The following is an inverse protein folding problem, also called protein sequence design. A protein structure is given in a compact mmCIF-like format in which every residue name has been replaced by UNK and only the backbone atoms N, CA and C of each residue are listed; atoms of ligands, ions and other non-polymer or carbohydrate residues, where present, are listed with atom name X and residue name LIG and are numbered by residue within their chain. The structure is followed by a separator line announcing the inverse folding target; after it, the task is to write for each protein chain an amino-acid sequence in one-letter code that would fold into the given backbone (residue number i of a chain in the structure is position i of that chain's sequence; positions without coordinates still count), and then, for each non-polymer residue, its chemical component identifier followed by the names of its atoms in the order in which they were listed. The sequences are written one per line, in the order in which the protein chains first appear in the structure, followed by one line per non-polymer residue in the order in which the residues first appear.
data_IF_292920944113
#
_entry.id   IF_292920944113
#
_cell.length_a   1.000
_cell.length_b   1.000
_cell.length_c   1.000
_cell.angle_alpha   90.00
_cell.angle_beta   90.00
_cell.angle_gamma   90.00
#
_symmetry.space_group_name_H-M   'P 1'
#
loop_
_entity.id
_entity.type
_entity.pdbx_description
1 polymer ?
#
# COMPACT_ATOMS: atom_id res chain seq x y z
N UNK A 1 -1.53 -3.44 -16.56
CA UNK A 1 -1.34 -2.86 -18.24
C UNK A 1 -0.83 -3.96 -19.47
N UNK A 2 -0.14 -4.47 -18.86
CA UNK A 2 0.96 -5.19 -20.12
C UNK A 2 -0.41 -6.97 -20.59
N UNK A 3 -0.81 -7.09 -19.77
CA UNK A 3 -2.25 -8.24 -19.69
C UNK A 3 -3.58 -7.71 -20.83
N UNK A 4 -3.88 -6.23 -20.74
CA UNK A 4 -4.77 -5.68 -20.96
C UNK A 4 -6.07 -6.35 -20.32
N UNK A 5 -6.06 -6.50 -18.73
CA UNK A 5 -6.86 -6.98 -18.13
C UNK A 5 -7.82 -5.85 -17.24
N UNK A 6 -8.88 -5.61 -17.38
CA UNK A 6 -9.61 -4.63 -16.51
C UNK A 6 -9.61 -5.35 -14.84
N UNK A 7 -9.02 -3.98 -14.60
CA UNK A 7 -8.86 -4.85 -12.69
C UNK A 7 -9.67 -3.61 -11.87
N UNK A 8 -9.95 -3.49 -11.02
CA UNK A 8 -11.07 -2.78 -9.87
C UNK A 8 -10.72 -3.71 -8.39
N UNK A 9 -10.84 -2.92 -7.64
CA UNK A 9 -11.18 -2.86 -5.74
C UNK A 9 -12.21 -4.31 -6.01
N UNK A 10 -12.28 -5.32 -4.74
CA UNK A 10 -12.82 -6.56 -4.40
C UNK A 10 -14.24 -5.82 -4.61
N UNK A 11 -14.14 -4.50 -3.64
CA UNK A 11 -15.96 -3.98 -3.08
C UNK A 11 -16.33 -3.56 -4.95
N UNK A 12 -15.45 -2.72 -5.38
CA UNK A 12 -16.00 -2.69 -6.82
C UNK A 12 -16.83 -3.88 -7.51
N UNK A 13 -16.04 -4.59 -7.80
CA UNK A 13 -16.46 -6.21 -8.14
C UNK A 13 -17.66 -6.87 -7.70
N UNK A 14 -17.42 -6.96 -6.17
CA UNK A 14 -19.14 -7.06 -5.58
C UNK A 14 -20.01 -6.29 -5.45
N UNK A 15 -19.72 -5.10 -6.06
CA UNK A 15 -20.75 -3.91 -6.15
C UNK A 15 -21.21 -2.95 -4.95
N UNK A 16 -20.13 -2.57 -3.74
CA UNK A 16 -21.03 -2.48 -2.29
C UNK A 16 -21.40 -1.23 -2.80
N UNK A 17 -23.08 -1.20 -1.89
CA UNK A 17 -24.30 -0.60 -2.32
C UNK A 17 -24.04 0.44 -0.90
N UNK A 18 -23.53 1.68 -0.53
CA UNK A 18 -22.95 2.96 0.64
C UNK A 18 -24.48 2.53 1.36
N UNK A 19 -25.67 2.85 0.37
CA UNK A 19 -27.24 2.92 0.88
C UNK A 19 -27.53 1.63 1.88
N UNK A 20 -27.38 0.46 1.27
CA UNK A 20 -27.97 -0.49 1.91
C UNK A 20 -26.88 -1.58 2.57
N UNK A 21 -25.56 -0.64 3.16
CA UNK A 21 -24.50 -1.08 3.81
C UNK A 21 -23.92 -2.53 3.66
N UNK A 22 -23.96 -3.19 1.84
CA UNK A 22 -24.00 -4.66 1.08
C UNK A 22 -23.75 -4.72 0.52
N UNK A 23 -22.94 -5.72 -0.06
CA UNK A 23 -22.78 -6.37 -1.44
C UNK A 23 -23.96 -6.48 -2.63
N UNK A 24 -23.44 -6.23 -3.42
CA UNK A 24 -25.14 -6.72 -4.43
C UNK A 24 -24.70 -7.53 -5.17
N UNK A 25 -23.18 -7.86 -5.48
CA UNK A 25 -22.93 -9.49 -6.26
C UNK A 25 -22.88 -10.54 -4.53
N UNK A 26 -23.53 -11.76 -4.91
CA UNK A 26 -23.96 -12.51 -3.97
C UNK A 26 -24.16 -13.78 -3.87
N UNK A 27 -24.40 -14.48 -3.15
CA UNK A 27 -25.05 -15.76 -3.39
C UNK A 27 -25.84 -16.35 -4.43
N UNK A 28 -27.10 -15.42 -4.25
CA UNK A 28 -28.16 -15.27 -5.38
C UNK A 28 -27.88 -14.44 -6.61
N UNK A 29 -26.91 -13.90 -6.42
CA UNK A 29 -26.62 -12.62 -7.74
C UNK A 29 -25.28 -13.07 -7.67
N UNK A 30 -24.45 -13.84 -8.36
CA UNK A 30 -23.41 -14.62 -8.41
C UNK A 30 -22.21 -13.68 -9.48
N UNK A 31 -20.86 -13.61 -9.25
CA UNK A 31 -19.88 -13.16 -10.29
C UNK A 31 -19.94 -13.83 -11.66
N UNK A 32 -19.82 -13.21 -12.85
CA UNK A 32 -19.82 -13.45 -14.06
C UNK A 32 -18.46 -14.38 -14.50
N UNK A 33 -17.54 -14.10 -13.59
CA UNK A 33 -16.37 -14.31 -13.88
C UNK A 33 -15.91 -16.03 -13.65
N UNK A 34 -15.30 -16.83 -14.60
CA UNK A 34 -15.38 -18.18 -14.30
C UNK A 34 -13.67 -18.37 -13.81
N UNK A 35 -12.99 -17.50 -13.43
CA UNK A 35 -11.39 -17.04 -12.79
C UNK A 35 -11.22 -15.91 -12.04
N UNK A 36 -10.53 -15.53 -11.21
CA UNK A 36 -10.74 -14.69 -10.34
C UNK A 36 -8.91 -14.87 -9.55
N UNK A 37 -8.68 -13.11 -10.30
CA UNK A 37 -6.92 -13.56 -9.72
C UNK A 37 -6.96 -12.21 -8.73
N UNK A 38 -6.77 -12.70 -7.73
CA UNK A 38 -6.83 -11.33 -6.17
C UNK A 38 -4.80 -11.17 -5.78
N UNK A 39 -4.55 -9.83 -6.53
CA UNK A 39 -3.72 -9.34 -5.38
C UNK A 39 -3.40 -8.81 -4.56
N UNK A 40 -2.39 -8.20 -3.85
CA UNK A 40 -2.09 -7.63 -2.85
C UNK A 40 -3.37 -8.55 -1.10
N UNK A 41 -3.58 -9.75 -1.73
CA UNK A 41 -4.00 -10.50 -0.55
C UNK A 41 -4.31 -10.57 0.57
N UNK A 42 -2.82 -10.17 1.06
CA UNK A 42 -2.12 -9.92 2.43
C UNK A 42 -3.39 -8.65 3.30
N UNK A 43 -4.20 -7.82 2.03
CA UNK A 43 -5.14 -7.00 2.82
C UNK A 43 -6.40 -7.23 2.72
N UNK A 44 -6.51 -8.44 2.39
CA UNK A 44 -8.10 -9.17 2.41
C UNK A 44 -7.94 -9.44 4.03
N UNK A 45 -9.17 -9.33 4.65
CA UNK A 45 -10.10 -10.13 6.01
C UNK A 45 -11.07 -10.69 5.83
N UNK A 46 -11.33 -11.57 6.78
CA UNK A 46 -12.31 -12.63 6.69
C UNK A 46 -13.56 -12.71 6.60
N UNK A 47 -14.04 -11.32 6.41
CA UNK A 47 -15.31 -10.86 5.89
C UNK A 47 -15.25 -10.83 4.79
N UNK A 48 -14.38 -9.99 4.34
CA UNK A 48 -14.36 -9.49 2.32
C UNK A 48 -14.03 -10.40 1.77
N UNK A 49 -13.32 -11.91 2.10
CA UNK A 49 -13.22 -13.02 2.03
C UNK A 49 -14.82 -13.51 1.91
N UNK A 50 -15.15 -13.55 3.02
CA UNK A 50 -16.08 -14.72 3.34
C UNK A 50 -17.14 -14.02 1.99
N UNK A 51 -17.90 -12.90 1.83
CA UNK A 51 -18.43 -12.00 0.70
C UNK A 51 -17.76 -12.10 -0.29
N UNK A 52 -16.55 -12.28 -0.91
CA UNK A 52 -16.59 -12.98 -2.05
C UNK A 52 -16.49 -14.17 -2.79
N UNK A 53 -16.24 -15.12 -1.57
CA UNK A 53 -16.69 -16.27 -1.69
C UNK A 53 -18.14 -16.40 -1.76
N UNK A 54 -19.02 -16.15 -1.32
CA UNK A 54 -20.45 -16.19 -1.14
C UNK A 54 -21.15 -15.57 -2.65
N UNK A 55 -20.34 -14.55 -3.37
CA UNK A 55 -20.53 -14.25 -4.65
C UNK A 55 -19.82 -15.35 -5.72
N UNK A 56 -18.78 -16.19 -5.67
CA UNK A 56 -17.96 -17.23 -6.43
C UNK A 56 -18.23 -18.22 -7.06
N UNK A 57 -19.89 -18.80 -7.02
CA UNK A 57 -20.35 -19.84 -7.35
C UNK A 57 -19.93 -20.25 -8.67
N UNK A 58 -19.49 -19.21 -9.56
CA UNK A 58 -19.73 -19.48 -10.86
C UNK A 58 -17.91 -19.96 -11.02
N UNK A 59 -17.35 -19.41 -10.04
CA UNK A 59 -16.10 -19.32 -10.52
C UNK A 59 -15.24 -20.64 -10.47
N UNK A 60 -14.47 -21.23 -11.45
CA UNK A 60 -14.06 -22.26 -11.20
C UNK A 60 -12.38 -22.47 -10.66
N UNK A 61 -11.82 -21.14 -10.61
CA UNK A 61 -10.70 -21.00 -10.22
C UNK A 61 -9.95 -19.69 -9.78
N UNK A 62 -9.55 -19.74 -8.91
CA UNK A 62 -9.15 -18.15 -7.79
C UNK A 62 -7.54 -18.38 -8.04
N UNK A 63 -6.69 -17.36 -8.30
CA UNK A 63 -5.62 -17.65 -7.83
C UNK A 63 -5.29 -16.19 -6.65
N UNK A 64 -4.65 -16.51 -5.67
CA UNK A 64 -4.57 -15.42 -4.39
C UNK A 64 -2.72 -15.15 -4.24
N UNK A 65 -2.66 -13.89 -4.76
CA UNK A 65 -1.39 -12.97 -4.62
C UNK A 65 -1.28 -12.40 -3.77
N UNK A 66 0.02 -12.31 -2.95
CA UNK A 66 0.24 -11.85 -1.85
C UNK A 66 1.43 -11.78 -1.02
N UNK A 67 2.35 -10.93 -0.01
CA UNK A 67 3.17 -10.92 0.14
C UNK A 67 2.50 -11.07 2.33
N UNK A 68 2.97 -12.35 2.79
CA UNK A 68 2.41 -12.39 3.77
C UNK A 68 3.65 -11.96 4.98
N UNK A 69 4.40 -11.24 4.38
CA UNK A 69 5.60 -10.45 5.41
C UNK A 69 5.28 -9.15 5.58
N UNK A 70 4.26 -8.61 4.98
CA UNK A 70 3.42 -7.20 4.50
C UNK A 70 2.60 -7.06 5.81
N UNK A 71 2.42 -5.44 6.38
CA UNK A 71 1.10 -5.60 6.78
C UNK A 71 0.17 -6.66 6.45
N UNK A 72 -0.91 -6.93 7.21
CA UNK A 72 -1.97 -7.66 7.25
C UNK A 72 -3.28 -6.73 7.37
N UNK A 73 -4.65 -7.29 6.74
CA UNK A 73 -5.30 -6.52 6.76
C UNK A 73 -6.00 -5.57 8.39
N UNK A 74 -6.42 -4.75 8.44
CA UNK A 74 -6.71 -4.10 9.53
C UNK A 74 -7.74 -4.73 10.38
N UNK A 75 -8.67 -5.04 9.54
CA UNK A 75 -10.04 -6.11 9.89
C UNK A 75 -9.57 -7.36 10.89
N UNK A 76 -10.47 -7.43 11.33
CA UNK A 76 -10.18 -9.36 11.80
C UNK A 76 -9.42 -10.25 10.22
N UNK A 77 -8.75 -11.25 10.69
CA UNK A 77 -8.26 -12.25 10.00
C UNK A 77 -6.72 -12.53 10.00
N UNK A 78 -6.21 -13.33 8.88
CA UNK A 78 -5.29 -13.70 9.42
C UNK A 78 -5.16 -14.62 7.67
N UNK A 79 -5.83 -14.29 6.61
CA UNK A 79 -6.04 -15.44 5.25
C UNK A 79 -5.24 -15.82 4.92
N UNK A 80 -4.31 -14.60 4.17
CA UNK A 80 -3.23 -14.86 3.39
C UNK A 80 -2.42 -16.15 3.91
N UNK A 81 -2.47 -15.58 5.88
CA UNK A 81 -1.14 -16.31 6.37
C UNK A 81 -1.61 -18.04 6.50
N UNK A 82 -3.15 -17.94 6.61
CA UNK A 82 -3.98 -19.02 7.21
C UNK A 82 -3.83 -20.09 6.03
N UNK A 83 -4.01 -19.51 4.85
CA UNK A 83 -3.91 -20.52 3.42
C UNK A 83 -2.41 -21.09 3.61
N UNK A 84 -1.21 -20.14 3.48
CA UNK A 84 -0.10 -20.71 3.70
C UNK A 84 0.13 -22.20 4.55
N UNK A 85 -0.65 -22.06 6.11
CA UNK A 85 -0.42 -22.69 6.60
C UNK A 85 -1.00 -24.00 6.80
N UNK A 86 -2.25 -23.87 5.83
CA UNK A 86 -3.26 -24.97 5.10
C UNK A 86 -2.66 -26.10 4.38
N UNK A 87 -3.26 -26.60 4.16
CA UNK A 87 -3.10 -28.18 2.87
C UNK A 87 -3.75 -27.33 1.55
N UNK A 88 -3.48 -26.11 1.74
CA UNK A 88 -3.65 -25.99 -0.16
C UNK A 88 -2.49 -25.33 -0.86
N UNK A 89 -2.35 -25.62 -2.09
CA UNK A 89 -1.70 -25.38 -2.86
C UNK A 89 -0.96 -24.12 -2.51
N UNK A 90 0.26 -23.95 -2.56
CA UNK A 90 1.42 -22.83 -2.59
C UNK A 90 2.12 -22.55 -2.99
N UNK A 91 2.74 -21.77 -3.84
CA UNK A 91 3.61 -21.55 -4.87
C UNK A 91 4.30 -20.07 -4.05
N UNK A 92 5.66 -20.50 -3.48
CA UNK A 92 6.42 -19.21 -2.75
C UNK A 92 7.47 -18.74 -4.00
N UNK A 93 7.54 -17.35 -4.23
CA UNK A 93 8.37 -16.96 -5.32
C UNK A 93 9.70 -16.53 -4.60
N UNK A 94 10.44 -16.75 -4.49
CA UNK A 94 12.05 -16.97 -3.79
C UNK A 94 13.01 -16.13 -4.70
N UNK A 95 12.68 -15.79 -6.03
CA UNK A 95 13.62 -14.95 -6.62
C UNK A 95 12.95 -13.38 -6.55
N UNK A 96 13.44 -12.05 -6.79
CA UNK A 96 13.32 -10.83 -6.67
C UNK A 96 13.84 -10.42 -7.89
N UNK A 97 12.77 -10.44 -8.57
CA UNK A 97 13.43 -9.37 -10.27
C UNK A 97 13.49 -8.10 -10.37
N UNK A 98 12.56 -7.29 -9.50
CA UNK A 98 12.39 -6.01 -9.56
C UNK A 98 13.27 -5.05 -9.57
N UNK A 99 14.17 -5.07 -8.55
CA UNK A 99 15.51 -4.59 -8.72
C UNK A 99 16.84 -5.38 -8.59
N UNK A 100 18.37 -4.43 -9.00
CA UNK A 100 19.39 -5.60 -9.37
C UNK A 100 19.59 -6.36 -7.93
N UNK A 101 20.38 -7.35 -8.22
CA UNK A 101 20.84 -8.77 -7.01
C UNK A 101 21.85 -8.04 -6.29
N UNK A 102 22.36 -6.28 -6.67
CA UNK A 102 23.09 -5.74 -5.87
C UNK A 102 22.46 -4.35 -4.92
N UNK A 103 21.17 -4.94 -4.75
CA UNK A 103 20.36 -3.52 -4.69
C UNK A 103 20.32 -4.17 -2.47
N UNK A 104 20.74 -2.78 -1.91
CA UNK A 104 20.44 -3.00 -0.95
C UNK A 104 19.01 -3.00 -0.09
N UNK A 105 18.64 -2.01 -0.77
CA UNK A 105 17.15 -2.65 -0.29
C UNK A 105 16.27 -4.41 -0.27
N UNK A 106 16.69 -4.75 -1.08
CA UNK A 106 16.89 -6.15 -1.42
C UNK A 106 17.24 -7.04 -0.44
N UNK A 107 18.31 -6.84 -0.29
CA UNK A 107 19.27 -7.47 0.86
C UNK A 107 18.52 -7.49 1.89
N UNK A 108 18.11 -6.32 2.12
CA UNK A 108 17.89 -5.54 3.67
C UNK A 108 16.64 -6.33 3.78
N UNK A 109 15.66 -6.06 3.04
CA UNK A 109 14.49 -6.98 3.39
C UNK A 109 14.35 -8.39 3.38
N UNK A 110 15.43 -8.89 2.31
CA UNK A 110 15.37 -10.65 2.92
C UNK A 110 15.84 -10.51 4.07
N UNK A 111 17.12 -10.04 4.47
CA UNK A 111 17.35 -10.64 5.67
C UNK A 111 15.88 -10.65 6.98
N UNK A 112 15.80 -9.20 7.12
CA UNK A 112 14.13 -9.21 7.60
C UNK A 112 13.52 -9.80 7.49
N UNK A 113 13.17 -11.13 6.43
CA UNK A 113 12.32 -11.63 6.70
C UNK A 113 12.77 -13.32 7.44
N UNK A 114 14.20 -13.50 7.29
CA UNK A 114 14.63 -14.45 7.90
C UNK A 114 15.62 -14.14 8.89
N UNK A 115 15.18 -13.18 9.65
CA UNK A 115 15.44 -12.44 11.22
C UNK A 115 17.35 -12.59 11.17
N UNK A 116 17.58 -12.54 10.07
CA UNK A 116 19.05 -11.72 10.20
C UNK A 116 20.02 -10.61 10.47
N UNK A 117 19.54 -9.75 10.31
CA UNK A 117 19.50 -8.22 11.16
C UNK A 117 19.71 -8.32 12.42
N UNK A 118 21.10 -8.15 12.47
CA UNK A 118 21.19 -8.27 13.95
C UNK A 118 22.10 -6.84 14.04
N UNK A 119 22.70 -6.09 13.39
CA UNK A 119 23.58 -4.24 13.67
C UNK A 119 22.95 -3.67 12.16
N UNK A 120 23.60 -2.50 12.01
CA UNK A 120 23.50 -1.38 10.67
C UNK A 120 24.63 -1.42 9.77
N UNK A 121 25.42 -2.51 10.34
CA UNK A 121 26.38 -3.02 8.99
C UNK A 121 26.36 -2.87 7.54
N UNK A 122 25.18 -3.62 7.34
CA UNK A 122 24.45 -3.71 6.07
C UNK A 122 23.91 -1.99 5.62
N UNK A 123 24.10 -1.14 6.23
CA UNK A 123 23.89 0.27 5.85
C UNK A 123 25.00 1.09 5.22
N UNK A 124 26.21 0.29 5.66
CA UNK A 124 27.86 0.87 4.71
C UNK A 124 28.33 -0.19 3.76
N UNK A 125 27.64 -1.30 3.69
CA UNK A 125 27.67 -1.91 2.60
C UNK A 125 27.26 -1.58 1.19
N UNK A 126 25.87 -0.92 1.21
CA UNK A 126 25.53 -0.53 -0.27
C UNK A 126 24.64 1.14 -0.03
N UNK A 127 24.64 1.66 -1.59
CA UNK A 127 24.71 2.75 -2.48
C UNK A 127 22.67 3.06 -1.57
N UNK A 128 22.23 2.47 -1.65
CA UNK A 128 20.82 2.47 -2.03
C UNK A 128 19.99 2.93 -0.57
N UNK A 129 20.71 2.41 0.66
CA UNK A 129 20.51 2.55 1.79
C UNK A 129 20.91 3.19 2.78
N UNK A 130 20.58 3.90 3.29
CA UNK A 130 21.40 5.15 4.24
C UNK A 130 20.47 4.86 5.79
N UNK A 131 21.09 4.86 6.55
CA UNK A 131 20.60 4.79 8.35
C UNK A 131 21.31 6.08 8.60
N UNK A 132 20.23 7.11 9.16
CA UNK A 132 20.66 8.17 9.94
C UNK A 132 20.44 8.34 11.60
N UNK A 133 21.09 8.30 12.46
CA UNK A 133 20.83 8.65 13.67
C UNK A 133 20.38 9.77 13.84
N UNK A 134 18.83 9.76 14.42
CA UNK A 134 18.43 11.47 14.47
C UNK A 134 17.43 11.16 16.24
N UNK A 135 17.55 12.25 16.59
CA UNK A 135 16.42 12.80 17.22
C UNK A 135 15.00 12.95 17.15
N UNK A 136 13.98 13.20 17.83
CA UNK A 136 12.67 13.49 17.59
C UNK A 136 12.79 14.51 17.15
N UNK A 137 13.71 15.55 17.88
CA UNK A 137 13.48 17.46 17.80
C UNK A 137 14.68 17.47 16.28
N UNK A 138 15.08 16.80 15.72
CA UNK A 138 16.02 16.80 14.64
C UNK A 138 15.32 15.84 13.00
N UNK A 139 14.31 14.90 13.04
CA UNK A 139 13.80 14.55 12.22
C UNK A 139 12.79 15.32 11.01
N UNK A 140 12.34 16.49 11.42
CA UNK A 140 12.06 17.54 10.48
C UNK A 140 13.39 18.11 9.56
N UNK A 141 13.93 18.75 10.41
CA UNK A 141 15.18 19.44 9.95
C UNK A 141 16.12 18.11 8.95
N UNK A 142 16.11 16.99 9.31
CA UNK A 142 17.19 15.93 8.88
C UNK A 142 16.06 15.35 7.46
N UNK A 143 14.84 15.28 7.26
CA UNK A 143 14.02 14.40 6.20
C UNK A 143 13.45 16.09 5.72
N UNK A 144 14.16 17.08 5.93
CA UNK A 144 13.44 18.23 4.93
C UNK A 144 14.64 18.75 4.20
N UNK A 145 16.43 17.90 4.96
CA UNK A 145 17.52 18.44 4.47
C UNK A 145 17.52 17.41 3.52
N UNK A 146 17.12 15.86 3.42
CA UNK A 146 16.95 14.70 2.80
C UNK A 146 16.09 15.11 1.06
N UNK A 147 15.38 15.91 1.61
CA UNK A 147 14.36 15.90 0.34
C UNK A 147 15.05 17.45 -0.32
N UNK A 148 15.38 18.35 0.14
CA UNK A 148 15.82 19.46 -0.91
C UNK A 148 17.21 18.99 -1.36
N UNK A 149 17.87 17.76 -0.86
CA UNK A 149 18.87 17.46 -1.64
C UNK A 149 18.56 16.78 -2.81
N UNK A 150 17.62 15.66 -2.71
CA UNK A 150 16.84 14.90 -3.96
C UNK A 150 16.35 15.81 -4.58
N UNK A 151 15.63 17.37 -4.54
CA UNK A 151 14.85 17.55 -5.24
C UNK A 151 15.91 18.37 -6.60
N UNK A 152 17.27 18.66 -5.91
CA UNK A 152 18.73 19.38 -6.33
C UNK A 152 19.30 18.25 -7.29
N UNK A 153 18.95 17.06 -7.55
CA UNK A 153 19.26 15.83 -7.80
C UNK A 153 18.09 15.84 -9.05
N UNK A 154 17.00 15.80 -8.98
CA UNK A 154 16.49 16.07 -10.32
C UNK A 154 15.02 15.44 -9.81
N UNK A 155 14.38 15.24 -8.47
CA UNK A 155 13.21 14.35 -8.00
C UNK A 155 12.55 15.22 -7.48
N UNK A 156 10.99 14.80 -8.12
CA UNK A 156 9.89 15.66 -7.91
C UNK A 156 8.69 15.04 -6.86
N UNK A 157 8.12 15.93 -6.04
CA UNK A 157 7.27 15.31 -5.15
C UNK A 157 6.76 14.01 -4.82
N UNK A 158 6.57 13.05 -6.58
CA UNK A 158 5.57 12.25 -7.35
C UNK A 158 6.77 11.12 -6.72
N UNK A 159 8.66 11.36 -6.35
CA UNK A 159 9.31 10.32 -6.37
C UNK A 159 9.65 10.45 -5.29
N UNK A 160 9.24 11.10 -4.47
CA UNK A 160 9.49 11.03 -2.76
C UNK A 160 8.36 11.06 -2.18
N UNK A 161 8.63 10.13 -1.03
CA UNK A 161 7.44 9.74 -0.04
C UNK A 161 8.29 9.67 1.14
N UNK A 162 7.70 10.33 2.50
CA UNK A 162 7.87 10.43 3.16
C UNK A 162 6.71 9.14 4.24
N UNK A 163 7.23 7.81 4.82
CA UNK A 163 6.43 7.36 5.44
C UNK A 163 6.33 7.10 6.98
N UNK A 164 5.77 7.93 7.75
CA UNK A 164 5.54 7.68 8.87
C UNK A 164 4.61 6.85 9.96
N UNK A 165 4.72 6.07 10.93
CA UNK A 165 3.04 5.29 11.65
C UNK A 165 2.38 5.97 12.17
N UNK A 166 2.66 7.24 12.67
CA UNK A 166 1.72 8.18 13.60
C UNK A 166 1.66 9.72 13.09
N UNK A 167 0.25 10.03 13.70
CA UNK A 167 -0.29 11.01 12.81
C UNK A 167 0.16 12.22 13.72
N UNK A 168 0.07 12.40 15.14
CA UNK A 168 0.39 13.68 16.15
C UNK A 168 1.46 13.18 16.97
N UNK A 169 2.57 14.62 17.24
CA UNK A 169 3.85 14.85 18.02
C UNK A 169 4.37 15.60 16.89
N UNK A 170 6.08 15.95 17.62
CA UNK A 170 7.43 16.34 16.48
C UNK A 170 7.53 15.69 15.56
N UNK A 171 7.58 14.76 15.41
CA UNK A 171 7.68 13.93 14.67
C UNK A 171 6.59 13.12 13.67
N UNK A 172 4.93 13.60 13.92
CA UNK A 172 4.34 12.74 13.37
C UNK A 172 3.99 13.38 11.92
N UNK A 173 3.20 12.53 11.20
CA UNK A 173 2.64 12.68 9.49
C UNK A 173 2.35 14.29 9.20
N UNK A 174 1.62 14.71 10.47
CA UNK A 174 0.66 16.16 10.36
C UNK A 174 1.86 17.18 10.55
N UNK A 175 2.55 17.04 11.22
CA UNK A 175 4.27 18.03 11.40
C UNK A 175 5.18 17.87 10.17
N UNK A 176 5.22 16.73 9.75
CA UNK A 176 6.25 16.24 8.38
C UNK A 176 5.09 16.71 7.18
N UNK A 177 3.90 16.58 6.84
CA UNK A 177 3.21 17.43 5.59
C UNK A 177 3.65 18.80 5.97
N UNK A 178 3.10 19.70 6.82
CA UNK A 178 3.49 21.26 7.14
C UNK A 178 4.97 21.42 6.77
N UNK A 179 6.16 20.81 7.41
CA UNK A 179 7.28 21.05 6.61
C UNK A 179 7.63 20.59 5.13
N UNK A 180 7.21 19.71 4.94
CA UNK A 180 7.65 19.24 3.63
C UNK A 180 6.15 20.14 2.30
N UNK A 181 5.07 20.79 2.88
CA UNK A 181 4.59 21.15 1.64
C UNK A 181 5.47 22.81 1.72
N UNK A 182 6.14 23.30 2.77
CA UNK A 182 7.15 24.37 2.65
C UNK A 182 7.72 24.64 1.27
N UNK A 183 8.70 22.76 1.49
CA UNK A 183 9.34 22.67 0.91
C UNK A 183 9.27 22.52 -1.04
N UNK A 184 8.03 21.63 -0.97
CA UNK A 184 7.80 20.91 -2.48
C UNK A 184 6.82 22.30 -2.97
N UNK A 185 5.66 22.94 -2.62
CA UNK A 185 4.87 23.79 -2.44
C UNK A 185 4.95 25.54 -1.74
N UNK A 186 6.21 25.84 -1.42
CA UNK A 186 6.24 26.99 -0.54
C UNK A 186 5.18 28.30 -0.74
N UNK A 187 4.75 28.44 -0.35
CA UNK A 187 3.64 29.75 -0.28
C UNK A 187 4.18 30.72 -1.30
N UNK A 188 3.80 31.45 -2.59
CA UNK A 188 3.57 32.07 -3.38
C UNK A 188 2.58 32.74 -3.48
N UNK A 189 2.07 33.04 -5.25
CA UNK A 189 0.69 33.77 -5.32
C UNK A 189 -0.17 32.82 -6.26
N UNK A 190 -0.28 31.38 -5.45
CA UNK A 190 -1.08 30.47 -5.79
C UNK A 190 -2.19 30.62 -4.68
N UNK A 191 -3.58 30.06 -4.75
CA UNK A 191 -4.73 29.92 -4.07
C UNK A 191 -4.79 28.92 -3.32
N UNK A 192 -4.83 29.44 -1.57
CA UNK A 192 -4.77 29.03 -0.66
C UNK A 192 -6.45 28.70 0.04
N UNK A 193 -7.14 27.90 0.54
CA UNK A 193 -7.52 27.01 1.37
C UNK A 193 -7.37 26.78 2.63
N UNK A 194 -7.97 27.43 3.64
CA UNK A 194 -8.06 26.58 5.14
C UNK A 194 -9.08 25.52 5.56
N UNK A 195 -8.56 24.65 5.87
CA UNK A 195 -9.58 23.38 6.28
C UNK A 195 -9.01 23.20 7.49
N UNK A 196 -10.03 23.95 8.80
CA UNK A 196 -9.39 23.33 10.59
C UNK A 196 -8.33 24.25 10.30
N UNK A 197 -7.27 23.55 11.10
CA UNK A 197 -5.95 23.75 10.77
C UNK A 197 -5.11 23.50 9.61
N UNK A 198 -5.27 22.89 8.94
CA UNK A 198 -4.51 22.90 7.86
C UNK A 198 -5.11 23.88 6.63
N UNK A 199 -3.34 24.49 5.51
CA UNK A 199 -4.09 25.22 4.92
C UNK A 199 -3.33 24.36 3.85
N UNK A 200 -4.39 24.45 2.56
CA UNK A 200 -4.03 23.64 1.18
C UNK A 200 -3.67 24.55 0.09
N UNK A 201 -3.15 24.26 -1.01
CA UNK A 201 -2.30 25.26 -2.01
C UNK A 201 -2.94 24.57 -3.09
N UNK A 202 -3.18 25.08 -4.04
CA UNK A 202 -2.71 24.56 -5.62
C UNK A 202 -1.29 24.24 -5.61
N UNK A 203 -1.64 23.15 -6.66
CA UNK A 203 -0.11 22.09 -6.32
C UNK A 203 0.31 21.08 -5.32
N UNK A 204 -0.51 21.53 -4.17
CA UNK A 204 -0.44 20.27 -3.16
C UNK A 204 -0.78 18.82 -3.45
N UNK A 205 0.46 18.12 -2.76
CA UNK A 205 -0.09 16.64 -3.21
C UNK A 205 -1.17 16.17 -2.15
N UNK A 206 -2.28 15.25 -2.91
CA UNK A 206 -3.48 14.87 -2.02
C UNK A 206 -3.26 13.49 -2.09
N UNK A 207 -3.80 13.64 -1.03
CA UNK A 207 -3.99 11.61 -0.34
C UNK A 207 -5.41 11.49 0.06
N UNK A 208 -6.47 10.69 -0.68
CA UNK A 208 -7.19 9.81 -0.76
C UNK A 208 -7.88 9.49 0.22
N UNK A 209 -8.64 9.57 1.62
CA UNK A 209 -9.03 9.11 2.80
C UNK A 209 -10.56 8.13 3.08
N UNK A 210 -11.14 8.24 1.56
CA UNK A 210 -12.20 8.02 1.76
C UNK A 210 -12.70 7.14 0.27
N UNK A 211 -13.28 6.14 0.00
CA UNK A 211 -13.32 5.30 -1.59
C UNK A 211 -14.69 6.35 -1.88
N UNK A 212 -14.38 7.31 -3.10
CA UNK A 212 -15.99 7.43 -3.97
C UNK A 212 -15.86 7.14 -5.14
N UNK A 213 -16.51 5.71 -5.19
CA UNK A 213 -16.78 4.95 -6.26
C UNK A 213 -17.41 5.67 -7.04
N UNK A 214 -18.22 6.52 -7.08
CA UNK A 214 -19.57 7.45 -8.20
C UNK A 214 -17.66 8.14 -9.15
N UNK A 215 -16.75 8.92 -8.64
CA UNK A 215 -15.56 9.13 -8.88
C UNK A 215 -14.34 8.85 -9.41
N UNK A 216 -14.74 7.23 -9.44
CA UNK A 216 -13.81 6.12 -9.96
C UNK A 216 -12.50 6.70 -8.55
N UNK A 217 -12.55 6.84 -7.77
CA UNK A 217 -11.47 7.42 -6.57
C UNK A 217 -11.47 6.67 -5.35
N UNK A 218 -10.12 6.35 -5.05
CA UNK A 218 -10.66 4.96 -3.73
C UNK A 218 -9.68 5.51 -2.66
N UNK A 219 -9.65 5.36 -1.45
CA UNK A 219 -8.95 5.33 -0.28
C UNK A 219 -7.46 4.81 -1.01
N UNK A 220 -6.43 5.85 -0.60
CA UNK A 220 -5.02 5.67 -1.31
C UNK A 220 -4.34 6.09 -1.85
N UNK A 221 -5.43 6.13 -2.91
CA UNK A 221 -5.48 7.58 -4.33
C UNK A 221 -4.41 8.81 -4.06
N UNK A 222 -3.50 8.98 -4.47
CA UNK A 222 -3.00 10.33 -4.68
C UNK A 222 -2.76 10.96 -6.04
N UNK A 223 -3.12 12.71 -5.78
CA UNK A 223 -3.65 13.06 -6.61
C UNK A 223 -2.70 14.72 -6.31
N UNK A 224 -3.35 15.46 -7.12
CA UNK A 224 -2.30 17.00 -6.95
C UNK A 224 -3.68 18.01 -6.61
N UNK A 225 -3.72 18.81 -5.80
CA UNK A 225 -4.94 20.01 -5.31
C UNK A 225 -4.67 20.91 -7.14
N UNK A 226 -5.27 21.41 -7.95
CA UNK A 226 -5.50 22.12 -9.17
C UNK A 226 -6.01 23.47 -9.08
N UNK A 227 -6.75 23.25 -8.22
CA UNK A 227 -7.91 24.83 -8.62
C UNK A 227 -8.42 24.65 -7.31
N UNK A 228 -8.62 26.08 -6.39
CA UNK A 228 -9.52 26.44 -5.31
C UNK A 228 -10.34 27.30 -5.67
N UNK A 229 -11.52 26.90 -5.75
CA UNK A 229 -12.89 27.71 -6.49
C UNK A 229 -13.58 28.43 -5.23
N UNK A 230 -14.01 29.94 -4.85
CA UNK A 230 -13.85 30.43 -3.65
C UNK A 230 -15.43 31.27 -4.58
N UNK A 231 -17.25 30.86 -3.54
CA UNK A 231 -18.07 30.99 -3.64
C UNK A 231 -18.13 32.73 -4.08
N UNK A 232 -18.60 33.03 -5.37
CA UNK A 232 -18.93 34.18 -5.64
C UNK A 232 -20.63 34.47 -6.08
N UNK A 233 -21.27 33.36 -5.62
CA UNK A 233 -22.93 33.59 -6.11
C UNK A 233 -23.45 33.54 -7.39
N UNK A 234 -22.56 33.46 -8.53
CA UNK A 234 -22.71 33.63 -9.91
C UNK A 234 -22.33 32.34 -10.52
N UNK A 235 -20.75 31.83 -10.70
CA UNK A 235 -20.21 30.78 -10.96
C UNK A 235 -19.99 29.31 -10.21
N UNK A 236 -19.94 30.11 -8.81
CA UNK A 236 -19.45 29.04 -7.65
C UNK A 236 -20.32 29.03 -6.48
N UNK A 237 -21.51 28.27 -6.46
CA UNK A 237 -22.59 28.26 -5.36
C UNK A 237 -22.39 28.12 -4.21
N UNK A 238 -21.18 27.57 -3.44
CA UNK A 238 -20.23 27.23 -2.61
C UNK A 238 -18.60 26.96 -2.77
N UNK A 239 -17.63 27.03 -1.63
CA UNK A 239 -16.08 26.96 -2.20
C UNK A 239 -16.02 25.32 -2.87
N UNK A 240 -15.18 25.09 -3.64
CA UNK A 240 -14.58 23.72 -3.93
C UNK A 240 -13.40 23.58 -4.24
N UNK A 241 -12.62 22.88 -4.69
CA UNK A 241 -11.36 22.16 -4.21
C UNK A 241 -11.68 21.08 -5.57
N UNK A 242 -10.61 21.48 -6.44
CA UNK A 242 -10.84 20.29 -7.61
C UNK A 242 -9.46 19.83 -7.74
N UNK A 243 -9.47 18.38 -7.44
CA UNK A 243 -8.06 17.72 -7.48
C UNK A 243 -8.09 16.87 -8.63
N UNK A 244 -6.96 16.39 -9.25
CA UNK A 244 -6.29 15.75 -10.40
C UNK A 244 -5.73 14.88 -9.93
N UNK A 245 -6.92 13.20 -10.06
CA UNK A 245 -6.11 11.98 -9.90
C UNK A 245 -5.82 11.58 -11.54
N UNK A 246 -4.64 11.90 -11.77
CA UNK A 246 -4.05 11.20 -13.41
C UNK A 246 -4.47 11.39 -14.34
N UNK A 247 -5.41 12.67 -14.68
CA UNK A 247 -6.31 13.10 -15.60
C UNK A 247 -7.67 12.87 -15.36
N UNK A 248 -8.02 12.69 -13.80
CA UNK A 248 -9.55 12.57 -13.08
C UNK A 248 -9.63 13.54 -12.21
N UNK A 249 -10.30 14.53 -12.89
CA UNK A 249 -10.86 15.76 -12.03
C UNK A 249 -11.47 15.32 -11.32
N UNK A 250 -11.43 15.70 -10.05
CA UNK A 250 -12.58 15.37 -8.93
C UNK A 250 -12.98 16.78 -7.99
N UNK A 251 -14.04 17.16 -8.01
CA UNK A 251 -14.50 17.98 -7.25
C UNK A 251 -15.01 17.92 -5.58
N UNK A 252 -14.38 18.64 -4.59
CA UNK A 252 -14.81 18.87 -3.28
C UNK A 252 -15.52 19.53 -3.08
N UNK A 253 -16.55 19.64 -1.89
CA UNK A 253 -17.47 20.41 -1.64
C UNK A 253 -17.03 20.33 0.06
N UNK A 254 -17.41 21.59 0.76
CA UNK A 254 -17.66 21.48 2.23
C UNK A 254 -17.97 20.20 3.12
N UNK A 255 -18.65 19.56 2.54
CA UNK A 255 -19.13 17.77 2.91
C UNK A 255 -18.08 16.68 2.68
N UNK A 256 -17.49 17.31 1.97
CA UNK A 256 -15.86 16.48 1.34
C UNK A 256 -14.99 16.79 2.29
N UNK A 257 -14.31 17.64 2.59
CA UNK A 257 -13.25 18.23 3.02
C UNK A 257 -12.53 17.70 4.08
N UNK A 258 -13.34 16.57 4.92
CA UNK A 258 -12.58 15.46 6.01
C UNK A 258 -12.31 14.36 4.92
N UNK A 259 -12.46 13.97 3.46
CA UNK A 259 -12.33 12.70 3.19
C UNK A 259 -10.80 12.61 2.56
N UNK A 260 -10.02 13.90 2.30
CA UNK A 260 -8.95 13.86 1.95
C UNK A 260 -7.53 14.81 2.72
N UNK A 261 -6.34 14.56 2.70
CA UNK A 261 -5.29 15.32 3.13
C UNK A 261 -4.02 15.45 2.60
N UNK A 262 -3.28 16.55 2.70
CA UNK A 262 -1.60 16.21 2.36
C UNK A 262 -0.95 15.07 2.63
N UNK A 263 -0.31 14.67 1.40
CA UNK A 263 0.01 13.59 0.77
C UNK A 263 2.30 13.52 0.94
N UNK A 264 2.58 14.28 1.14
CA UNK A 264 4.08 14.51 1.24
C UNK A 264 4.49 13.64 2.35
N UNK A 265 3.37 13.26 3.64
CA UNK A 265 4.05 12.40 4.63
C UNK A 265 2.86 11.75 4.73
N UNK A 266 2.68 10.17 4.74
CA UNK A 266 1.73 9.06 4.71
C UNK A 266 2.44 8.37 5.77
N UNK A 267 1.04 7.60 6.41
CA UNK A 267 1.02 6.26 7.19
C UNK A 267 1.30 5.27 6.09
N UNK A 268 2.38 4.57 6.79
CA UNK A 268 2.74 2.98 5.73
C UNK A 268 1.91 2.25 5.33
N UNK A 269 0.52 1.93 6.13
CA UNK A 269 -0.60 1.52 5.70
C UNK A 269 -1.36 2.40 4.26
N UNK A 270 -1.17 3.24 4.45
CA UNK A 270 -1.55 3.73 2.79
C UNK A 270 -1.34 3.76 2.13
N UNK A 271 0.41 3.49 1.92
CA UNK A 271 1.36 3.61 0.94
C UNK A 271 1.13 2.10 0.36
N UNK A 272 0.75 1.11 1.30
CA UNK A 272 0.43 -0.03 0.74
C UNK A 272 -0.38 -0.25 -0.65
N UNK A 273 0.45 -0.86 -2.24
CA UNK A 273 -0.01 -0.47 -3.13
C UNK A 273 1.35 0.33 -4.08
N UNK A 274 1.34 1.20 -3.36
CA UNK A 274 1.85 2.49 -4.06
C UNK A 274 3.67 2.11 -3.96
N UNK A 275 4.16 2.76 -4.60
CA UNK A 275 6.01 2.40 -4.94
C UNK A 275 6.43 3.62 -5.26
N UNK A 276 7.50 4.46 -4.74
CA UNK A 276 8.13 6.00 -4.96
C UNK A 276 10.05 5.45 -5.24
N UNK A 277 10.46 6.04 -6.23
CA UNK A 277 12.00 5.88 -6.07
C UNK A 277 12.36 6.39 -4.67
N UNK A 278 12.37 7.24 -3.76
CA UNK A 278 13.10 7.76 -2.93
C UNK A 278 11.49 8.00 -1.81
N UNK A 279 12.00 6.86 -0.81
CA UNK A 279 11.43 6.13 0.81
C UNK A 279 12.26 7.25 1.70
N UNK A 280 11.69 8.04 2.70
CA UNK A 280 12.30 8.26 3.97
C UNK A 280 11.42 7.85 5.17
N UNK A 281 12.04 7.33 5.62
CA UNK A 281 11.08 6.58 7.09
C UNK A 281 11.82 6.78 8.49
N UNK A 282 11.46 7.74 9.33
CA UNK A 282 11.74 8.18 10.24
C UNK A 282 11.00 6.57 11.57
N UNK A 283 12.38 6.40 12.25
CA UNK A 283 12.29 5.54 12.98
C UNK A 283 12.39 5.53 14.73
N UNK A 284 11.35 5.65 15.10
CA UNK A 284 11.66 6.97 16.90
C UNK A 284 11.25 5.82 17.81
N UNK A 285 11.45 6.14 18.93
CA UNK A 285 11.10 5.74 20.20
C UNK A 285 9.99 5.62 20.65
N UNK A 286 9.38 6.87 20.37
CA UNK A 286 7.54 7.60 20.16
C UNK A 286 7.20 6.95 19.60
N UNK A 287 7.54 5.90 18.58
CA UNK A 287 6.73 4.65 17.82
C UNK A 287 6.60 3.26 18.37
N UNK A 288 7.20 3.43 19.14
CA UNK A 288 7.51 1.80 20.13
C UNK A 288 6.32 0.95 19.94
N UNK A 289 5.13 1.55 20.12
CA UNK A 289 4.09 0.52 20.07
C UNK A 289 3.71 0.23 18.75
N UNK A 290 4.00 0.72 17.69
CA UNK A 290 3.77 0.88 16.11
C UNK A 290 4.68 0.47 15.36
N UNK A 291 5.78 -0.17 16.18
CA UNK A 291 7.25 -0.43 15.38
C UNK A 291 6.98 -2.32 15.77
N UNK A 292 6.92 -2.52 14.48
CA UNK A 292 6.60 -3.81 14.01
C UNK A 292 7.47 -4.54 13.07
N UNK A 293 7.85 -5.75 12.85
CA UNK A 293 8.43 -6.25 11.59
C UNK A 293 7.60 -5.97 10.13
N UNK A 294 6.56 -6.34 9.91
CA UNK A 294 5.75 -6.07 9.19
C UNK A 294 5.29 -4.70 8.71
N UNK A 295 5.51 -4.00 9.75
CA UNK A 295 5.32 -2.57 9.34
C UNK A 295 6.94 -1.82 8.50
N UNK A 296 7.98 -2.35 9.25
CA UNK A 296 9.08 -1.91 8.74
C UNK A 296 9.60 -2.16 7.42
N UNK A 297 9.09 -3.48 7.40
CA UNK A 297 8.91 -4.71 5.64
C UNK A 297 8.24 -3.92 4.94
N UNK A 298 6.63 -3.27 5.63
CA UNK A 298 5.89 -2.71 4.19
C UNK A 298 6.28 -1.35 4.29
N UNK A 299 7.20 -0.59 4.81
CA UNK A 299 7.94 0.76 4.57
C UNK A 299 8.89 0.57 3.69
N UNK A 300 9.75 -0.29 3.88
CA UNK A 300 10.99 -0.26 2.87
C UNK A 300 10.61 -1.16 1.85
N UNK A 301 9.88 -2.03 1.28
CA UNK A 301 9.83 -2.09 0.32
C UNK A 301 8.97 -1.70 -0.66
N UNK A 302 8.31 -0.33 -0.47
CA UNK A 302 7.86 0.66 -1.40
C UNK A 302 9.13 1.67 -1.86
N UNK A 303 10.35 1.33 -1.65
CA UNK A 303 11.51 2.43 -2.22
C UNK A 303 11.98 1.29 -3.45
N UNK A 304 12.08 1.95 -4.69
CA UNK A 304 12.81 1.51 -5.91
C UNK A 304 13.74 1.91 -5.71
N UNK A 305 14.73 3.14 -5.96
CA UNK A 305 15.81 3.45 -5.53
C UNK A 305 16.83 3.57 -4.98
N UNK A 306 15.95 4.48 -3.75
CA UNK A 306 17.00 4.74 -2.56
C UNK A 306 15.57 4.54 -0.99
N UNK A 307 16.07 4.15 0.08
CA UNK A 307 15.85 4.21 1.42
C UNK A 307 16.53 4.84 2.01
N UNK A 308 15.41 5.72 2.69
CA UNK A 308 16.68 6.53 3.99
C UNK A 308 15.94 6.17 5.52
N UNK A 309 16.50 5.71 6.60
CA UNK A 309 16.02 5.66 7.57
C UNK A 309 16.74 6.62 8.62
N UNK A 310 15.77 7.46 9.28
CA UNK A 310 16.10 8.24 10.10
C UNK A 310 15.00 7.89 11.50
N UNK A 311 16.40 7.86 12.32
CA UNK A 311 15.95 7.67 14.12
C UNK A 311 16.59 7.38 14.60
N UNK A 312 16.40 6.40 15.47
CA UNK A 312 17.23 5.72 17.01
C UNK A 312 17.50 4.12 16.45
N UNK A 313 19.16 3.22 16.30
CA UNK A 313 19.54 2.26 15.94
C UNK A 313 18.58 1.52 16.76
N UNK A 314 18.22 1.74 18.34
CA UNK A 314 17.88 0.74 18.69
C UNK A 314 16.19 0.31 19.02
N UNK A 315 15.44 1.11 18.54
CA UNK A 315 14.53 1.63 17.76
C UNK A 315 14.32 0.73 16.47
N UNK A 316 15.01 0.93 15.81
CA UNK A 316 14.90 0.23 14.28
C UNK A 316 15.11 -1.37 14.88
N UNK A 317 16.20 -1.65 15.61
CA UNK A 317 16.39 -3.29 16.25
C UNK A 317 15.71 -3.88 16.74
N UNK A 318 14.71 -3.48 17.71
CA UNK A 318 13.60 -3.51 18.26
C UNK A 318 12.64 -4.04 17.18
N UNK A 319 12.06 -2.62 16.21
CA UNK A 319 10.88 -3.12 15.71
C UNK A 319 11.13 -4.25 14.96
N UNK A 320 12.35 -4.75 14.26
CA UNK A 320 12.55 -5.83 13.37
C UNK A 320 12.48 -7.09 14.16
N UNK A 321 12.99 -7.35 15.29
CA UNK A 321 12.76 -8.02 16.28
C UNK A 321 11.14 -8.02 16.54
N UNK A 322 10.26 -7.49 16.56
CA UNK A 322 8.87 -7.36 17.10
C UNK A 322 8.31 -8.10 15.97
N UNK A 323 7.47 -9.29 16.48
CA UNK A 323 6.51 -9.80 15.04
C UNK A 323 5.29 -10.34 16.13
N UNK A 324 4.70 -9.02 16.95
CA UNK A 324 3.36 -9.43 17.37
C UNK A 324 1.94 -9.65 16.54
N UNK A 325 1.90 -8.94 15.53
CA UNK A 325 1.13 -9.36 14.70
C UNK A 325 0.76 -10.82 13.57
N UNK A 326 2.17 -12.04 13.78
CA UNK A 326 1.81 -13.21 13.93
C UNK A 326 0.47 -14.07 14.89
N UNK A 327 0.44 -13.34 15.58
CA UNK A 327 -0.10 -13.82 17.08
C UNK A 327 -1.91 -13.75 16.68
N UNK A 328 -2.17 -13.45 15.67
CA UNK A 328 -3.50 -13.54 16.07
C UNK A 328 -4.41 -14.66 15.56
N UNK A 329 -5.32 -15.09 16.24
CA UNK A 329 -6.05 -16.23 16.86
C UNK A 329 -7.20 -16.33 15.68
N UNK A 330 -6.66 -17.44 15.12
CA UNK A 330 -7.57 -17.69 13.72
C UNK A 330 -8.07 -19.41 14.24
N UNK A 331 -9.13 -19.72 13.37
CA UNK A 331 -9.57 -20.96 13.28
C UNK A 331 -9.65 -21.63 11.57
N UNK A 332 -9.37 -20.63 10.82
CA UNK A 332 -9.14 -21.06 9.45
C UNK A 332 -9.05 -22.35 8.59
N UNK A 333 -7.43 -22.41 9.22
CA UNK A 333 -6.77 -23.73 9.00
C UNK A 333 -7.23 -24.82 9.90
N UNK A 334 -7.71 -24.70 10.86
CA UNK A 334 -8.38 -25.72 11.41
C UNK A 334 -9.52 -26.31 10.69
N UNK A 335 -10.56 -25.25 10.00
CA UNK A 335 -11.57 -25.77 9.21
C UNK A 335 -11.39 -26.18 7.90
N UNK A 336 -10.02 -25.70 7.18
CA UNK A 336 -10.08 -26.10 6.17
C UNK A 336 -9.01 -27.85 6.19
N UNK A 337 -8.37 -27.80 6.89
CA UNK A 337 -7.61 -29.31 7.90
C UNK A 337 -8.69 -30.17 7.63
N UNK A 338 -9.83 -29.69 8.47
CA UNK A 338 -10.90 -31.35 8.88
C UNK A 338 -11.86 -31.35 7.80
N UNK A 339 -11.85 -30.64 6.55
CA UNK A 339 -13.04 -30.86 5.56
C UNK A 339 -12.66 -31.87 4.57
N UNK A 340 -11.75 -32.49 5.21
CA UNK A 340 -10.77 -33.13 4.11
C UNK A 340 -11.19 -34.38 3.54
N UNK A 341 -12.70 -34.82 3.40
CA UNK A 341 -13.70 -34.97 3.07
C UNK A 341 -14.04 -34.82 1.59
N UNK A 342 -13.47 -33.70 1.23
CA UNK A 342 -13.89 -33.19 0.16
C UNK A 342 -12.80 -33.48 -1.09
N UNK A 343 -12.99 -34.98 -1.92
CA UNK A 343 -12.43 -35.73 -3.21
C UNK A 343 -11.29 -34.83 -3.43
N UNK A 344 -10.37 -35.62 -3.04
CA UNK A 344 -9.29 -35.42 -4.25
C UNK A 344 -9.71 -34.94 -6.05
N UNK A 345 -9.66 -33.91 -6.05
CA UNK A 345 -9.82 -34.27 -7.67
C UNK A 345 -8.66 -34.69 -7.99
N UNK A 346 -8.77 -35.57 -8.34
CA UNK A 346 -7.78 -36.72 -9.52
C UNK A 346 -6.95 -35.86 -10.49
N UNK A 347 -5.97 -35.37 -10.82
CA UNK A 347 -5.64 -34.66 -11.65
C UNK A 347 -6.23 -34.98 -13.35
N UNK A 348 -7.35 -34.29 -13.37
CA UNK A 348 -8.08 -34.69 -14.92
C UNK A 348 -7.24 -34.57 -15.84
N UNK A 349 -7.47 -34.99 -17.15
CA UNK A 349 -6.97 -35.11 -18.69
C UNK A 349 -7.10 -33.72 -19.05
N UNK A 350 -7.56 -32.82 -18.87
CA UNK A 350 -7.42 -31.14 -18.30
C UNK A 350 -6.44 -30.59 -18.28
N UNK A 351 -6.12 -30.83 -16.73
CA UNK A 351 -4.57 -30.48 -16.27
C UNK A 351 -3.51 -30.65 -16.95
N UNK A 352 -3.18 -32.03 -17.40
CA UNK A 352 -2.16 -32.89 -18.52
C UNK A 352 -2.16 -31.96 -19.88
N UNK A 353 -3.40 -31.51 -20.60
CA UNK A 353 -3.20 -30.70 -21.24
C UNK A 353 -3.05 -29.51 -21.68
N UNK A 354 -3.36 -29.00 -20.33
CA UNK A 354 -3.10 -27.01 -19.85
C UNK A 354 -1.69 -27.12 -19.69
N UNK A 355 -1.15 -28.14 -18.86
CA UNK A 355 0.49 -28.05 -18.52
C UNK A 355 1.30 -28.32 -20.42
N UNK A 356 0.53 -29.02 -21.01
CA UNK A 356 1.21 -29.62 -22.46
C UNK A 356 1.46 -28.10 -23.35
N UNK A 357 -0.02 -27.41 -22.74
CA UNK A 357 -0.03 -26.19 -23.89
C UNK A 357 0.98 -25.17 -23.61
N UNK A 358 0.78 -25.36 -21.97
CA UNK A 358 1.89 -23.89 -21.49
C UNK A 358 3.29 -24.30 -22.19
N UNK A 359 3.65 -25.26 -21.53
CA UNK A 359 5.17 -25.73 -21.89
C UNK A 359 5.45 -25.67 -23.48
N UNK A 360 4.36 -25.90 -24.36
CA UNK A 360 4.15 -25.55 -25.63
C UNK A 360 4.52 -24.25 -26.14
N UNK A 361 3.60 -23.23 -25.71
CA UNK A 361 3.71 -21.74 -25.77
C UNK A 361 5.29 -21.16 -24.73
N UNK A 362 5.65 -22.04 -24.45
CA UNK A 362 6.85 -21.16 -23.48
C UNK A 362 8.08 -21.82 -24.37
N UNK A 363 8.30 -22.79 -25.14
CA UNK A 363 9.13 -23.67 -26.25
C UNK A 363 8.79 -23.05 -27.18
N UNK A 364 7.89 -21.95 -28.07
CA UNK A 364 7.83 -21.97 -29.16
C UNK A 364 8.40 -20.04 -29.65
N UNK A 365 8.48 -19.61 -28.01
CA UNK A 365 9.69 -18.14 -28.35
C UNK A 365 10.89 -18.62 -28.32
N UNK A 366 11.78 -19.83 -28.34
CA UNK A 366 12.71 -19.68 -28.78
C UNK A 366 13.50 -19.91 -29.91
N UNK A 367 12.27 -19.87 -30.94
CA UNK A 367 12.89 -19.79 -32.16
C UNK A 367 12.21 -18.80 -33.13
N UNK A 368 13.33 -17.37 -32.59
CA UNK A 368 12.80 -16.59 -33.39
C UNK A 368 14.01 -15.24 -33.20
#
# INVERSE_FOLDING_TARGET
ELASLDACTIHRELKWDLHKNSFAMNRNNPLSSQVLIIDEFSMVDSLLLSKLFDASRRVHKVLFIGDYHQLPSVAPGNVLKDFIESQLKVIELDEIYRQSKDSGIVQLAHQLIHQEVNDLSLFEQYKDIHFYNSTNFEIIKNVTTIVKKAIKNGYDQNDIQVLAPIYQGVAGINALNLALQEIFNPKNHQEEYRIGQKVYREGDKILQLKNRPDDDIYNGDIGVLVEINRKDGFEYLEDTLIVDYDGNLVEYTSKDFMTFTLAYCMSIHKAQGNEFKIVIMPVLNDYYIMLKRNLIYTGLTRAKQALFILGNPQAFLYGIKNISDSKRKTTLVNKINQNKNVETYEESSYNQELKQNITDFLNDDETV
#
